data_IF_334779279873
#
_entry.id   IF_334779279873
#
_cell.length_a   1.000
_cell.length_b   1.000
_cell.length_c   1.000
_cell.angle_alpha   90.00
_cell.angle_beta   90.00
_cell.angle_gamma   90.00
#
_symmetry.space_group_name_H-M   'P 1'
#
loop_
_entity.id
_entity.type
_entity.pdbx_description
1 polymer ?
#
# COMPACT_ATOMS: atom_id res chain seq x y z
N UNK A 1 23.99 0.02 -3.95
CA UNK A 1 22.73 0.14 -3.24
C UNK A 1 22.23 1.41 -3.29
N UNK A 2 22.74 2.29 -2.35
CA UNK A 2 22.60 3.81 -2.64
C UNK A 2 21.65 4.56 -3.93
N UNK A 3 22.39 4.45 -5.18
CA UNK A 3 22.19 4.79 -6.42
C UNK A 3 20.77 4.43 -7.09
N UNK A 4 20.17 3.62 -6.81
CA UNK A 4 18.96 2.99 -7.31
C UNK A 4 17.64 3.47 -6.51
N UNK A 5 18.26 3.36 -5.36
CA UNK A 5 16.82 4.19 -4.08
C UNK A 5 16.52 5.48 -4.58
N UNK A 6 17.28 6.11 -4.83
CA UNK A 6 17.67 7.52 -5.30
C UNK A 6 16.45 7.79 -6.46
N UNK A 7 16.70 6.93 -7.36
CA UNK A 7 16.00 7.38 -8.57
C UNK A 7 14.47 6.80 -8.42
N UNK A 8 14.64 5.66 -7.83
CA UNK A 8 12.92 5.61 -8.24
C UNK A 8 12.34 6.96 -7.10
N UNK A 9 12.91 6.71 -5.80
CA UNK A 9 12.23 8.48 -5.24
C UNK A 9 11.96 9.66 -6.36
N UNK A 10 12.41 9.61 -7.48
CA UNK A 10 12.44 10.89 -8.45
C UNK A 10 11.00 10.42 -9.27
N UNK A 11 10.96 9.26 -9.09
CA UNK A 11 9.72 8.99 -9.94
C UNK A 11 9.77 7.70 -11.22
N UNK A 12 11.32 8.04 -11.74
CA UNK A 12 11.82 6.81 -12.19
C UNK A 12 11.77 5.24 -11.73
N UNK A 13 11.15 4.44 -12.96
CA UNK A 13 10.87 3.03 -12.66
C UNK A 13 12.03 2.06 -12.84
N UNK A 14 11.61 0.71 -12.25
CA UNK A 14 12.70 0.03 -12.56
C UNK A 14 12.93 -0.31 -14.16
N UNK A 15 11.72 -0.21 -14.60
CA UNK A 15 11.73 -0.42 -16.34
C UNK A 15 12.43 0.46 -17.13
N UNK A 16 12.29 1.47 -16.82
CA UNK A 16 13.34 2.39 -17.31
C UNK A 16 14.57 2.15 -16.78
N UNK A 17 15.62 2.26 -15.76
CA UNK A 17 16.31 1.95 -15.39
C UNK A 17 16.89 1.07 -15.98
N UNK A 18 16.03 -0.16 -16.09
CA UNK A 18 16.83 -1.32 -16.86
C UNK A 18 17.12 -1.31 -18.51
N UNK A 19 15.61 -0.34 -18.84
CA UNK A 19 15.50 -0.19 -20.70
C UNK A 19 17.47 0.60 -21.12
N UNK A 20 17.52 2.01 -20.68
CA UNK A 20 18.23 2.97 -20.24
C UNK A 20 19.71 2.20 -20.49
N UNK A 21 20.14 0.98 -19.36
CA UNK A 21 21.28 0.36 -19.31
C UNK A 21 21.32 -0.63 -20.68
N UNK A 22 20.38 -1.14 -21.14
CA UNK A 22 20.30 -1.95 -22.07
C UNK A 22 20.68 -1.11 -23.52
N UNK A 23 19.65 -0.21 -23.74
CA UNK A 23 20.22 0.76 -24.84
C UNK A 23 21.73 1.63 -25.03
N UNK A 24 22.40 1.68 -23.51
CA UNK A 24 23.75 2.34 -23.43
C UNK A 24 24.73 1.48 -22.99
N UNK A 25 24.32 0.06 -23.04
CA UNK A 25 25.37 -0.85 -23.33
C UNK A 25 26.70 -1.04 -23.79
N UNK A 26 27.84 -1.06 -23.34
CA UNK A 26 28.81 -1.36 -23.96
C UNK A 26 29.33 -2.03 -25.51
N UNK A 27 29.48 -1.70 -26.48
CA UNK A 27 29.39 -2.24 -27.67
C UNK A 27 30.17 -3.98 -27.44
N UNK A 28 31.12 -4.18 -26.18
CA UNK A 28 31.63 -5.58 -26.18
C UNK A 28 30.89 -6.40 -25.54
N UNK A 29 29.78 -5.89 -24.80
CA UNK A 29 28.56 -6.41 -23.73
C UNK A 29 27.85 -6.83 -24.68
N UNK A 30 27.39 -6.34 -25.62
CA UNK A 30 26.48 -6.48 -26.86
C UNK A 30 26.92 -7.20 -27.40
N UNK A 31 28.21 -7.55 -28.11
CA UNK A 31 28.85 -8.39 -29.01
C UNK A 31 28.74 -9.90 -28.13
N UNK A 32 29.08 -9.90 -26.91
CA UNK A 32 29.01 -11.05 -26.00
C UNK A 32 27.63 -11.24 -25.46
N UNK A 33 26.62 -11.19 -25.24
CA UNK A 33 25.42 -11.18 -24.73
C UNK A 33 24.23 -11.25 -25.53
N UNK A 34 24.67 -9.75 -26.90
CA UNK A 34 23.61 -9.58 -27.37
C UNK A 34 22.81 -8.52 -26.57
N UNK A 35 21.76 -7.43 -26.91
CA UNK A 35 20.48 -6.63 -26.57
C UNK A 35 20.00 -7.16 -25.70
N UNK A 36 19.82 -8.32 -25.05
CA UNK A 36 18.92 -8.09 -23.82
C UNK A 36 19.87 -9.20 -22.97
N UNK A 37 20.74 -9.75 -23.02
CA UNK A 37 21.49 -10.26 -21.93
C UNK A 37 23.23 -9.20 -21.33
N UNK A 38 23.49 -8.15 -22.79
CA UNK A 38 24.49 -7.13 -22.01
C UNK A 38 24.31 -6.48 -20.48
N UNK A 39 22.81 -6.63 -19.79
CA UNK A 39 22.76 -6.45 -18.74
C UNK A 39 22.29 -8.07 -18.02
N UNK A 40 23.37 -8.72 -16.83
CA UNK A 40 22.40 -10.11 -16.52
C UNK A 40 21.43 -10.10 -15.66
N UNK A 41 20.39 -10.92 -15.72
CA UNK A 41 19.79 -10.98 -15.29
C UNK A 41 19.02 -10.61 -13.87
N UNK A 42 19.97 -11.14 -13.30
CA UNK A 42 20.15 -11.00 -11.42
C UNK A 42 20.20 -9.31 -11.43
N UNK A 43 21.04 -8.43 -12.26
CA UNK A 43 21.18 -7.49 -11.72
C UNK A 43 19.92 -6.45 -12.10
N UNK A 44 19.18 -7.06 -13.32
CA UNK A 44 17.89 -6.23 -13.45
C UNK A 44 16.75 -6.96 -12.44
N UNK A 45 16.84 -8.08 -12.22
CA UNK A 45 16.19 -8.88 -10.78
C UNK A 45 16.18 -8.03 -9.50
N UNK A 46 17.48 -7.88 -9.17
CA UNK A 46 17.75 -6.86 -8.11
C UNK A 46 17.00 -4.94 -8.23
N UNK A 47 17.13 -4.63 -9.39
CA UNK A 47 16.38 -3.35 -9.04
C UNK A 47 14.86 -3.51 -9.38
N UNK A 48 14.35 -4.54 -9.87
CA UNK A 48 13.08 -4.44 -9.63
C UNK A 48 12.64 -4.59 -8.33
N UNK A 49 13.28 -5.93 -7.35
CA UNK A 49 13.47 -5.68 -5.93
C UNK A 49 13.29 -4.32 -5.03
N UNK A 50 14.31 -3.63 -5.70
CA UNK A 50 14.61 -2.53 -4.94
C UNK A 50 13.23 -1.47 -4.92
N UNK A 51 12.68 -1.50 -6.08
CA UNK A 51 11.60 -0.36 -6.64
C UNK A 51 10.71 -1.20 -5.90
N UNK A 52 9.91 -2.40 -5.63
CA UNK A 52 8.97 -2.89 -4.99
C UNK A 52 9.64 -2.80 -3.67
N UNK A 53 10.66 -2.94 -2.62
CA UNK A 53 10.81 -2.94 -1.46
C UNK A 53 10.61 -1.40 -1.30
N UNK A 54 10.21 -0.43 -1.96
CA UNK A 54 10.06 0.67 -1.37
C UNK A 54 8.34 1.35 -1.41
N UNK A 55 7.52 0.09 -2.02
CA UNK A 55 6.45 -0.14 -2.51
C UNK A 55 5.80 -0.93 -1.28
N UNK A 56 6.54 -1.60 -0.36
CA UNK A 56 6.28 -2.40 0.59
C UNK A 56 5.04 -1.51 1.46
N UNK A 57 4.54 -0.12 1.42
CA UNK A 57 3.74 0.14 2.81
C UNK A 57 2.99 0.76 1.68
N UNK A 58 1.73 1.00 2.22
CA UNK A 58 0.45 1.92 1.44
C UNK A 58 -0.02 2.78 2.48
N UNK A 59 0.50 3.94 2.83
CA UNK A 59 -0.61 4.84 3.66
C UNK A 59 -2.02 5.33 3.41
N UNK A 60 -3.03 5.01 4.11
CA UNK A 60 -4.15 5.36 4.37
C UNK A 60 -4.54 6.15 5.41
N UNK A 61 -5.59 7.51 4.57
CA UNK A 61 -5.81 8.39 6.29
C UNK A 61 -6.92 7.44 6.33
N UNK A 62 -7.17 7.17 7.92
CA UNK A 62 -7.86 6.65 9.16
C UNK A 62 -8.40 7.29 10.26
N UNK A 63 -9.36 6.55 10.60
CA UNK A 63 -9.98 7.30 11.65
C UNK A 63 -10.11 5.84 12.99
N UNK A 64 -9.80 5.91 13.62
CA UNK A 64 -9.60 4.69 14.97
C UNK A 64 -11.01 4.76 15.83
N UNK A 65 -12.03 4.06 15.87
CA UNK A 65 -12.65 3.73 17.25
C UNK A 65 -12.26 2.37 18.04
N UNK A 66 -12.95 3.17 19.35
CA UNK A 66 -12.10 1.95 20.46
C UNK A 66 -12.81 3.15 21.59
N UNK A 67 -12.68 1.96 22.81
CA UNK A 67 -13.00 2.04 23.93
C UNK A 67 -14.96 2.40 23.62
N UNK A 68 -15.54 1.39 23.15
CA UNK A 68 -17.08 1.60 22.93
C UNK A 68 -17.33 0.62 24.62
N UNK A 69 -18.90 1.30 25.18
CA UNK A 69 -19.43 1.24 25.99
C UNK A 69 -19.75 -0.71 25.90
N UNK A 70 -20.19 -1.16 25.17
CA UNK A 70 -20.48 -2.72 24.96
C UNK A 70 -20.75 -3.32 23.83
N UNK A 71 -20.48 -4.64 23.71
CA UNK A 71 -20.35 -5.84 22.78
C UNK A 71 -21.10 -5.23 21.60
N UNK A 72 -22.83 -4.97 21.61
CA UNK A 72 -23.21 -4.48 20.65
C UNK A 72 -23.11 -3.20 20.32
N UNK A 73 -22.82 -2.33 21.05
CA UNK A 73 -22.28 -0.80 20.28
C UNK A 73 -20.66 -1.20 19.20
N UNK A 74 -20.02 -2.18 19.82
CA UNK A 74 -19.03 -2.56 18.67
C UNK A 74 -19.33 -3.47 17.39
N UNK A 75 -20.06 -4.42 17.50
CA UNK A 75 -20.95 -4.88 16.68
C UNK A 75 -21.10 -4.17 15.85
N UNK A 76 -22.31 -3.41 16.35
CA UNK A 76 -23.12 -2.20 15.64
C UNK A 76 -22.29 -1.12 14.63
N UNK A 77 -21.05 -1.00 14.99
CA UNK A 77 -20.45 0.50 14.29
C UNK A 77 -19.33 -0.88 13.12
N UNK A 78 -19.16 -2.11 13.70
CA UNK A 78 -18.17 -2.69 12.52
C UNK A 78 -19.12 -3.35 11.50
N UNK A 79 -20.47 -3.95 12.36
CA UNK A 79 -21.68 -4.20 10.90
C UNK A 79 -21.84 -3.38 9.76
N UNK A 80 -22.29 -1.82 10.22
CA UNK A 80 -22.23 -0.62 9.43
C UNK A 80 -21.01 -0.41 8.91
N UNK A 81 -19.84 -0.49 8.94
CA UNK A 81 -18.57 -0.17 8.17
C UNK A 81 -18.28 -1.20 7.03
N UNK A 82 -18.53 -2.19 7.45
CA UNK A 82 -18.52 -3.22 6.79
C UNK A 82 -19.64 -3.42 5.80
N UNK A 83 -20.99 -2.81 5.98
CA UNK A 83 -21.89 -3.01 4.82
C UNK A 83 -21.87 -1.56 3.65
N UNK A 84 -20.98 -0.38 4.61
CA UNK A 84 -20.78 0.31 3.71
C UNK A 84 -19.55 0.56 2.99
N UNK A 85 -18.65 -0.62 3.00
CA UNK A 85 -17.48 -0.57 2.40
C UNK A 85 -16.31 0.42 2.93
N UNK A 86 -16.49 0.68 3.99
CA UNK A 86 -15.70 1.71 4.50
C UNK A 86 -14.69 0.96 5.45
N UNK A 87 -15.02 -0.16 6.14
CA UNK A 87 -14.16 -0.50 7.17
C UNK A 87 -12.76 -1.44 6.49
N UNK A 88 -11.88 -0.61 6.97
CA UNK A 88 -10.29 -0.90 6.70
C UNK A 88 -9.68 -1.92 7.57
N UNK A 89 -10.15 -1.94 8.78
CA UNK A 89 -9.57 -3.33 10.09
C UNK A 89 -10.57 -3.51 11.15
N UNK A 90 -10.68 -4.68 11.31
CA UNK A 90 -11.56 -4.51 13.16
C UNK A 90 -10.26 -5.53 13.70
N UNK A 91 -10.48 -5.17 14.97
CA UNK A 91 -10.43 -6.26 16.29
C UNK A 91 -11.36 -6.60 17.25
N UNK A 92 -11.97 -7.86 17.38
CA UNK A 92 -12.96 -8.19 18.08
C UNK A 92 -12.42 -8.41 19.93
N UNK A 93 -11.14 -8.67 19.81
CA UNK A 93 -11.03 -9.09 21.01
C UNK A 93 -10.34 -7.56 21.94
N UNK A 94 -9.61 -6.85 20.63
CA UNK A 94 -9.68 -5.06 21.75
C UNK A 94 -10.54 -4.21 21.65
N UNK A 95 -11.72 -4.63 20.82
CA UNK A 95 -12.81 -3.89 19.89
C UNK A 95 -12.70 -2.84 19.48
N UNK A 96 -11.64 -3.23 18.41
CA UNK A 96 -11.07 -1.82 18.02
C UNK A 96 -11.83 -1.74 15.87
N UNK A 97 -11.86 -0.62 15.64
CA UNK A 97 -12.41 -0.62 14.55
C UNK A 97 -12.01 0.62 13.54
N UNK A 98 -10.98 0.30 12.78
CA UNK A 98 -10.38 1.20 11.69
C UNK A 98 -11.11 1.83 10.36
N UNK A 99 -11.69 2.60 10.25
CA UNK A 99 -12.65 3.12 8.87
C UNK A 99 -11.67 3.93 8.36
N UNK A 100 -12.41 3.95 7.18
CA UNK A 100 -11.57 5.45 5.91
C UNK A 100 -12.12 6.51 6.25
N UNK A 101 -10.89 8.19 6.10
CA UNK A 101 -11.35 8.89 6.87
C UNK A 101 -12.49 9.90 6.24
N UNK A 102 -12.86 9.07 4.85
CA UNK A 102 -14.23 9.66 4.08
C UNK A 102 -15.17 9.32 4.56
N UNK A 103 -14.76 7.59 5.51
CA UNK A 103 -16.26 7.06 6.11
C UNK A 103 -16.51 7.47 7.73
N UNK A 104 -15.70 8.38 8.03
CA UNK A 104 -15.59 8.51 9.03
C UNK A 104 -17.11 9.70 9.43
N UNK A 105 -17.28 10.66 8.42
CA UNK A 105 -19.10 11.29 8.73
C UNK A 105 -19.79 10.20 8.40
N UNK A 106 -20.00 9.59 8.03
CA UNK A 106 -21.22 8.26 7.58
C UNK A 106 -21.64 7.34 9.05
N UNK A 107 -20.28 7.02 9.54
CA UNK A 107 -20.05 6.20 11.06
C UNK A 107 -20.90 7.17 11.91
N UNK A 108 -20.44 8.50 12.23
CA UNK A 108 -21.08 9.42 12.93
C UNK A 108 -22.64 9.56 12.99
N UNK A 109 -22.93 10.01 11.83
CA UNK A 109 -24.73 10.30 11.62
C UNK A 109 -25.25 8.72 11.86
N UNK A 110 -24.87 7.84 11.15
CA UNK A 110 -25.67 6.34 12.04
C UNK A 110 -24.89 6.40 13.06
N UNK A 111 -24.13 6.68 13.78
CA UNK A 111 -24.09 6.23 15.51
C UNK A 111 -24.70 7.64 16.32
N UNK A 112 -25.07 8.36 15.82
CA UNK A 112 -26.01 9.63 15.84
C UNK A 112 -27.38 9.36 16.11
N UNK A 113 -27.45 8.59 15.05
CA UNK A 113 -29.07 8.13 14.61
C UNK A 113 -29.45 6.71 15.19
N UNK A 114 -28.89 5.81 15.64
CA UNK A 114 -28.69 4.34 16.31
C UNK A 114 -28.34 4.77 18.04
N UNK A 115 -27.66 5.40 18.30
CA UNK A 115 -27.22 5.62 19.92
C UNK A 115 -28.65 5.28 20.87
N UNK A 116 -29.84 5.83 20.47
CA UNK A 116 -31.29 5.53 21.58
C UNK A 116 -31.32 4.08 21.71
N UNK A 117 -31.46 3.31 20.31
CA UNK A 117 -31.72 1.69 19.84
C UNK A 117 -30.90 1.14 20.29
N UNK A 118 -29.45 0.84 20.78
CA UNK A 118 -28.48 0.28 21.14
C UNK A 118 -28.14 0.26 22.85
#
# INVERSE_FOLDING_TARGET
MAGCLVLCAVGITASQIISFLRANAHKQCLATGGPLNCLPVTVADQIRLWEDERKRLTFTEATLYSAFEGEPEFIGVRDFSLREGILLWADSDKKLVIVSDEGHEKVRAWWKANKASM
#
